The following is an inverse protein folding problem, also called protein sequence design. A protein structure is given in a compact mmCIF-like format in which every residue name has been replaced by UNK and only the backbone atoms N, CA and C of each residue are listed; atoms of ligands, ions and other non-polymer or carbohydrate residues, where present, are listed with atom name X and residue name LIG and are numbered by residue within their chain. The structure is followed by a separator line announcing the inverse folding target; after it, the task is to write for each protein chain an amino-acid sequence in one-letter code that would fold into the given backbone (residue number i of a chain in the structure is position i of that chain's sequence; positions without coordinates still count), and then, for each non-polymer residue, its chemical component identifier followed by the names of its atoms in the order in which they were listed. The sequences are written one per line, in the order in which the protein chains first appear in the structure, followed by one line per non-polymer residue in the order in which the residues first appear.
data_IF_236387566553
#
_entry.id   IF_236387566553
#
_cell.length_a   1.000
_cell.length_b   1.000
_cell.length_c   1.000
_cell.angle_alpha   90.00
_cell.angle_beta   90.00
_cell.angle_gamma   90.00
#
_symmetry.space_group_name_H-M   'P 1'
#
loop_
_entity.id
_entity.type
_entity.pdbx_description
1 polymer ?
#
# COMPACT_ATOMS: atom_id res chain seq x y z
N UNK A 1 -59.44 12.54 -9.36
CA UNK A 1 -57.60 11.99 -9.02
C UNK A 1 -57.63 11.14 -10.91
N UNK A 2 -56.67 11.80 -11.61
CA UNK A 2 -56.97 10.31 -12.70
C UNK A 2 -56.00 9.56 -12.77
N UNK A 3 -55.81 8.85 -11.65
CA UNK A 3 -55.08 7.65 -11.18
C UNK A 3 -54.29 6.82 -12.40
N UNK A 4 -55.00 6.93 -13.54
CA UNK A 4 -54.12 6.54 -14.95
C UNK A 4 -52.91 6.98 -15.50
N UNK A 5 -53.37 8.57 -15.36
CA UNK A 5 -52.38 9.47 -15.86
C UNK A 5 -51.04 9.73 -14.86
N UNK A 6 -51.28 9.23 -13.49
CA UNK A 6 -50.54 9.35 -12.19
C UNK A 6 -49.61 7.95 -12.69
N UNK A 7 -49.84 6.46 -12.83
CA UNK A 7 -49.51 5.29 -13.20
C UNK A 7 -48.38 5.54 -14.38
N UNK A 8 -48.69 5.81 -15.56
CA UNK A 8 -48.35 6.27 -16.81
C UNK A 8 -47.03 7.32 -16.81
N UNK A 9 -46.94 7.91 -16.12
CA UNK A 9 -46.30 9.24 -15.77
C UNK A 9 -44.83 8.44 -15.15
N UNK A 10 -45.06 7.56 -13.76
CA UNK A 10 -44.06 6.88 -13.34
C UNK A 10 -43.79 5.70 -13.86
N UNK A 11 -44.14 5.37 -14.80
CA UNK A 11 -43.92 3.92 -15.54
C UNK A 11 -42.52 4.97 -16.12
N UNK A 12 -42.99 5.92 -16.97
CA UNK A 12 -42.57 6.31 -18.33
C UNK A 12 -41.42 7.31 -17.37
N UNK A 13 -41.26 7.51 -16.28
CA UNK A 13 -39.95 8.30 -15.07
C UNK A 13 -39.22 7.23 -14.84
N UNK A 14 -39.57 6.24 -14.45
CA UNK A 14 -38.57 4.63 -14.39
C UNK A 14 -37.99 4.44 -15.56
N UNK A 15 -38.98 4.21 -16.70
CA UNK A 15 -37.99 4.06 -18.01
C UNK A 15 -36.83 4.60 -18.43
N UNK A 16 -37.31 5.79 -18.19
CA UNK A 16 -35.80 6.71 -18.71
C UNK A 16 -34.92 6.72 -17.72
N UNK A 17 -34.99 6.76 -16.16
CA UNK A 17 -34.11 6.31 -15.55
C UNK A 17 -33.21 5.16 -15.64
N UNK A 18 -34.03 4.40 -15.94
CA UNK A 18 -33.08 2.85 -16.14
C UNK A 18 -32.45 3.28 -17.35
N UNK A 19 -32.68 3.57 -18.98
CA UNK A 19 -32.16 4.11 -19.97
C UNK A 19 -31.33 4.77 -19.16
N UNK A 20 -31.23 5.77 -18.43
CA UNK A 20 -29.73 7.04 -18.06
C UNK A 20 -29.07 5.56 -16.89
N UNK A 21 -29.35 5.29 -16.43
CA UNK A 21 -28.66 4.14 -15.80
C UNK A 21 -28.12 3.05 -16.11
N UNK A 22 -28.85 2.69 -17.33
CA UNK A 22 -28.19 1.80 -18.40
C UNK A 22 -26.84 2.21 -19.40
N UNK A 23 -27.40 3.82 -19.12
CA UNK A 23 -26.33 4.48 -20.17
C UNK A 23 -25.03 4.85 -19.91
N UNK A 24 -25.25 5.02 -18.11
CA UNK A 24 -24.16 5.10 -17.16
C UNK A 24 -23.10 3.49 -17.21
N UNK A 25 -24.50 2.30 -16.92
CA UNK A 25 -23.65 1.27 -17.12
C UNK A 25 -22.43 0.52 -17.88
N UNK A 26 -23.42 0.91 -19.37
CA UNK A 26 -22.61 0.80 -20.21
C UNK A 26 -21.49 1.67 -21.13
N UNK A 27 -21.70 2.84 -20.69
CA UNK A 27 -20.96 3.97 -20.70
C UNK A 27 -19.69 4.39 -19.03
N UNK A 28 -19.91 3.38 -18.45
CA UNK A 28 -19.02 2.60 -17.26
C UNK A 28 -17.39 1.93 -17.66
N UNK A 29 -18.00 1.40 -18.82
CA UNK A 29 -16.95 0.80 -19.44
C UNK A 29 -15.50 2.23 -20.20
N UNK A 30 -16.25 3.25 -19.86
CA UNK A 30 -15.63 4.63 -21.34
C UNK A 30 -15.10 5.61 -20.11
N UNK A 31 -15.04 5.34 -18.82
CA UNK A 31 -14.63 6.54 -17.95
C UNK A 31 -13.94 6.04 -16.86
N UNK A 32 -12.72 5.05 -17.66
CA UNK A 32 -11.19 5.21 -17.03
C UNK A 32 -10.02 5.38 -18.30
N UNK A 33 -9.29 5.71 -17.77
CA UNK A 33 -8.29 6.01 -18.96
C UNK A 33 -8.13 4.46 -19.26
N UNK A 34 -7.95 4.79 -20.87
CA UNK A 34 -7.60 3.57 -21.56
C UNK A 34 -6.80 2.45 -20.73
N UNK A 35 -7.16 1.24 -20.76
CA UNK A 35 -6.65 0.18 -20.91
C UNK A 35 -7.84 -1.41 -21.05
N UNK A 36 -7.58 -1.47 -22.45
CA UNK A 36 -8.64 -2.78 -22.70
C UNK A 36 -7.84 -3.94 -22.62
N UNK A 37 -8.55 -4.69 -21.99
CA UNK A 37 -8.10 -5.80 -20.96
C UNK A 37 -8.56 -7.13 -22.40
N UNK A 38 -8.62 -6.58 -23.23
CA UNK A 38 -8.46 -7.80 -25.00
C UNK A 38 -7.97 -7.62 -25.57
N UNK A 39 -6.40 -6.62 -25.76
CA UNK A 39 -5.86 -6.42 -26.94
C UNK A 39 -4.35 -6.99 -27.04
N UNK A 40 -4.66 -8.59 -27.26
CA UNK A 40 -3.47 -9.34 -27.82
C UNK A 40 -3.30 -8.85 -29.30
N UNK A 41 -2.98 -7.19 -29.37
CA UNK A 41 -2.05 -6.91 -30.77
C UNK A 41 -1.21 -5.54 -29.63
N UNK A 42 0.34 -5.95 -29.93
CA UNK A 42 1.20 -6.22 -31.16
C UNK A 42 2.36 -6.47 -30.50
N UNK A 43 3.08 -7.54 -31.00
CA UNK A 43 4.32 -8.06 -31.41
C UNK A 43 5.11 -6.90 -31.39
N UNK A 44 4.85 -5.58 -31.89
CA UNK A 44 6.01 -4.61 -32.39
C UNK A 44 6.19 -3.64 -31.24
N UNK A 45 5.58 -3.79 -30.32
CA UNK A 45 5.83 -2.53 -28.84
C UNK A 45 6.37 -3.29 -28.02
N UNK A 46 6.51 -4.98 -27.55
CA UNK A 46 7.39 -5.76 -27.06
C UNK A 46 8.75 -5.83 -27.94
N UNK A 47 9.34 -5.16 -28.94
CA UNK A 47 10.18 -5.19 -29.95
C UNK A 47 11.41 -4.40 -29.09
N UNK A 48 10.89 -2.72 -28.70
CA UNK A 48 11.80 -1.96 -28.62
C UNK A 48 11.74 -1.75 -26.69
N UNK A 49 11.07 -2.58 -25.93
CA UNK A 49 11.38 -2.17 -24.49
C UNK A 49 12.45 -3.38 -24.41
N UNK A 50 13.76 -3.45 -23.94
CA UNK A 50 14.79 -4.12 -23.25
C UNK A 50 14.76 -4.14 -21.98
N UNK A 51 13.91 -5.35 -21.55
CA UNK A 51 13.92 -4.97 -19.69
C UNK A 51 14.81 -5.07 -19.48
N UNK A 52 15.72 -5.91 -19.69
CA UNK A 52 17.02 -6.11 -19.15
C UNK A 52 18.62 -5.09 -19.46
N UNK A 53 17.63 -3.76 -19.93
CA UNK A 53 18.41 -2.49 -19.63
C UNK A 53 17.64 -1.38 -19.00
N UNK A 54 16.04 -1.75 -18.28
CA UNK A 54 15.45 -1.17 -17.49
C UNK A 54 15.43 -1.38 -16.38
N UNK A 55 16.01 -2.66 -15.73
CA UNK A 55 15.55 -3.22 -14.63
C UNK A 55 17.19 -3.69 -14.39
N UNK A 56 17.78 -3.48 -13.21
CA UNK A 56 18.38 -4.49 -12.19
C UNK A 56 18.23 -5.63 -11.53
N UNK A 57 16.54 -6.02 -11.23
CA UNK A 57 16.15 -7.45 -11.12
C UNK A 57 15.68 -8.09 -11.74
N UNK A 58 15.59 -9.56 -12.09
CA UNK A 58 14.87 -9.98 -12.40
C UNK A 58 13.65 -9.69 -12.89
N UNK A 59 12.66 -9.90 -13.65
CA UNK A 59 11.19 -9.55 -13.30
C UNK A 59 10.46 -10.54 -13.77
N UNK A 60 9.51 -10.83 -13.07
CA UNK A 60 8.76 -12.28 -13.18
C UNK A 60 7.73 -12.13 -14.08
N UNK A 61 7.42 -13.02 -15.05
CA UNK A 61 6.11 -12.99 -16.01
C UNK A 61 4.96 -13.70 -15.01
N UNK A 62 5.06 -14.25 -14.08
CA UNK A 62 4.22 -15.18 -13.13
C UNK A 62 2.88 -14.70 -12.86
N UNK A 63 1.98 -14.78 -12.54
CA UNK A 63 0.90 -14.35 -12.47
C UNK A 63 0.12 -14.79 -10.58
N UNK A 64 -0.31 -14.02 -9.53
CA UNK A 64 -1.14 -14.78 -8.80
C UNK A 64 -1.83 -14.40 -8.07
N UNK A 65 -2.79 -14.55 -7.52
CA UNK A 65 -4.38 -13.94 -7.08
C UNK A 65 -4.46 -13.58 -5.95
N UNK A 66 -4.98 -12.59 -5.56
CA UNK A 66 -5.26 -12.04 -4.29
C UNK A 66 -6.77 -11.49 -4.14
N UNK A 67 -7.32 -11.18 -2.96
CA UNK A 67 -8.68 -10.30 -2.71
C UNK A 67 -8.41 -9.08 -2.48
N UNK A 68 -9.43 -8.22 -2.45
CA UNK A 68 -9.61 -7.37 -1.64
C UNK A 68 -9.56 -7.71 -0.16
N UNK A 69 -9.18 -6.71 1.04
CA UNK A 69 -9.29 -6.78 2.06
C UNK A 69 -9.90 -5.63 3.04
N UNK A 70 -10.64 -5.60 4.07
CA UNK A 70 -11.29 -4.87 5.17
C UNK A 70 -10.17 -4.54 6.20
N UNK A 71 -10.16 -3.37 6.62
CA UNK A 71 -9.64 -2.99 8.14
C UNK A 71 -10.43 -2.17 9.07
N UNK A 72 -11.12 -2.24 10.49
CA UNK A 72 -11.45 -1.55 10.97
C UNK A 72 -10.96 -1.43 12.34
N UNK A 73 -10.81 -0.06 12.54
CA UNK A 73 -10.29 -0.05 13.87
C UNK A 73 -11.24 0.94 14.75
N UNK A 74 -11.32 0.27 15.70
CA UNK A 74 -12.51 1.24 16.64
C UNK A 74 -11.31 2.07 17.32
N UNK A 75 -11.33 3.30 17.20
CA UNK A 75 -10.67 4.48 17.79
C UNK A 75 -11.02 4.89 19.32
N UNK A 76 -11.97 4.43 19.89
CA UNK A 76 -11.88 4.64 21.17
C UNK A 76 -11.17 3.64 21.83
N UNK A 77 -11.16 2.26 21.86
CA UNK A 77 -10.67 0.92 21.89
C UNK A 77 -9.22 1.50 21.86
N UNK A 78 -8.89 1.74 20.83
CA UNK A 78 -7.12 1.61 20.31
C UNK A 78 -6.31 2.76 21.42
N UNK A 79 -7.14 4.09 21.73
CA UNK A 79 -6.83 4.73 22.64
C UNK A 79 -6.77 4.40 23.93
N UNK A 80 -7.77 3.59 24.83
CA UNK A 80 -7.62 3.01 26.15
C UNK A 80 -6.22 1.91 26.12
N UNK A 81 -6.39 0.82 25.01
CA UNK A 81 -5.26 0.28 24.86
C UNK A 81 -4.02 1.06 25.31
N UNK A 82 -3.36 1.58 24.35
CA UNK A 82 -2.49 3.07 24.23
C UNK A 82 -1.88 3.48 25.57
N UNK A 83 -3.06 4.02 26.49
CA UNK A 83 -3.22 4.74 27.56
C UNK A 83 -2.70 3.66 29.06
N UNK A 84 -2.75 2.46 28.57
CA UNK A 84 -1.97 1.11 29.81
C UNK A 84 -0.89 0.88 29.44
N UNK A 85 -0.02 0.89 28.51
CA UNK A 85 1.17 1.23 27.76
C UNK A 85 2.22 1.54 29.13
N UNK A 86 3.17 0.65 29.37
CA UNK A 86 3.92 1.33 30.84
C UNK A 86 5.61 1.41 29.83
N UNK A 87 6.32 1.91 31.02
CA UNK A 87 7.50 2.26 30.59
C UNK A 87 8.65 2.92 29.34
N UNK A 88 6.90 4.03 29.15
CA UNK A 88 7.12 4.83 27.75
C UNK A 88 6.20 6.04 27.78
N UNK A 89 6.32 7.08 27.06
CA UNK A 89 4.98 7.77 27.19
C UNK A 89 4.91 8.16 25.58
N UNK A 90 3.24 7.86 25.70
CA UNK A 90 2.65 7.65 24.71
C UNK A 90 1.68 8.90 24.40
N UNK A 91 1.90 9.15 22.64
CA UNK A 91 0.45 9.97 22.21
C UNK A 91 -0.43 9.30 21.22
N UNK A 92 -1.22 9.85 21.27
CA UNK A 92 -2.16 9.19 19.66
C UNK A 92 -2.69 10.26 19.74
N UNK A 93 -3.32 10.85 17.95
CA UNK A 93 -3.36 11.78 17.27
C UNK A 93 -4.89 11.28 17.10
N UNK A 94 -5.76 12.47 16.55
CA UNK A 94 -7.31 12.10 15.92
C UNK A 94 -7.73 10.93 15.11
N UNK A 95 -6.10 10.75 14.05
CA UNK A 95 -6.77 9.74 13.58
C UNK A 95 -5.74 8.40 13.68
N UNK A 96 -5.76 8.10 15.20
CA UNK A 96 -5.18 6.91 15.34
C UNK A 96 -3.71 6.77 15.73
N UNK A 97 -3.41 7.59 15.07
CA UNK A 97 -1.51 7.31 14.67
C UNK A 97 -1.07 7.62 16.03
N UNK A 98 -0.22 6.52 16.78
CA UNK A 98 1.08 6.70 18.23
C UNK A 98 1.66 7.08 17.93
N UNK A 99 2.47 7.54 18.42
CA UNK A 99 4.18 8.13 19.04
C UNK A 99 4.27 7.74 20.46
N UNK A 100 5.72 6.89 20.66
CA UNK A 100 6.02 6.55 21.95
C UNK A 100 7.35 6.75 21.71
N UNK A 101 7.63 7.23 22.75
CA UNK A 101 9.48 7.85 23.53
C UNK A 101 9.47 6.57 24.30
N UNK A 102 10.37 5.78 24.27
CA UNK A 102 11.32 4.44 25.11
C UNK A 102 11.49 5.01 26.49
N UNK A 103 11.36 5.26 28.10
CA UNK A 103 12.08 5.37 28.80
C UNK A 103 13.46 4.65 28.58
N UNK A 104 13.29 3.45 28.51
CA UNK A 104 14.52 2.47 28.11
C UNK A 104 15.01 2.07 26.74
N UNK A 105 16.17 2.98 26.25
CA UNK A 105 16.14 2.33 24.74
C UNK A 105 16.73 0.71 24.49
N UNK A 106 16.48 0.45 23.22
CA UNK A 106 16.10 -0.63 22.97
C UNK A 106 17.96 -0.72 22.29
N UNK A 107 18.70 -1.27 22.37
CA UNK A 107 20.04 -1.57 21.61
C UNK A 107 19.99 -2.70 20.26
N UNK A 108 20.41 -1.91 19.12
CA UNK A 108 20.83 -2.54 17.98
C UNK A 108 21.87 -2.94 17.65
N UNK A 109 22.27 -4.77 17.82
CA UNK A 109 23.73 -5.51 17.76
C UNK A 109 23.91 -5.45 16.61
N UNK A 110 22.66 -5.84 15.55
CA UNK A 110 23.05 -6.12 14.32
C UNK A 110 23.81 -4.48 13.31
N UNK A 111 23.80 -3.75 13.44
CA UNK A 111 23.59 -2.19 12.94
C UNK A 111 25.41 -1.93 12.35
N UNK A 112 26.23 -3.22 12.84
CA UNK A 112 27.60 -2.84 12.50
C UNK A 112 28.00 -3.83 11.27
N UNK A 113 27.08 -4.02 10.41
CA UNK A 113 26.71 -4.79 9.12
C UNK A 113 27.09 -4.31 8.03
N UNK A 114 26.99 -2.66 7.96
CA UNK A 114 26.93 -1.71 6.88
C UNK A 114 25.73 -0.79 7.02
N UNK A 115 25.42 -0.82 5.64
CA UNK A 115 24.42 0.32 5.40
C UNK A 115 23.97 0.04 4.26
N UNK A 116 23.85 -1.14 3.55
CA UNK A 116 23.11 -1.62 2.25
C UNK A 116 21.65 -1.80 3.01
N UNK A 117 20.61 -1.32 2.06
CA UNK A 117 19.13 -1.47 2.46
C UNK A 117 18.64 -2.24 2.22
N UNK A 118 19.38 -3.59 1.02
CA UNK A 118 18.72 -4.76 0.69
C UNK A 118 19.61 -5.89 1.73
N UNK A 119 20.45 -5.75 2.53
CA UNK A 119 21.28 -6.32 3.45
C UNK A 119 20.93 -6.95 4.71
N UNK A 120 19.22 -6.61 5.09
CA UNK A 120 19.00 -6.60 6.44
C UNK A 120 17.88 -7.67 6.56
N UNK A 121 18.09 -8.80 7.06
CA UNK A 121 16.89 -9.38 7.39
C UNK A 121 16.21 -9.48 8.61
N UNK A 122 14.77 -9.66 8.73
CA UNK A 122 14.54 -10.20 10.38
C UNK A 122 15.16 -10.35 11.25
N UNK A 123 16.09 -11.19 10.97
CA UNK A 123 16.77 -12.14 12.14
C UNK A 123 17.67 -10.63 12.57
N UNK A 124 18.38 -9.93 11.59
CA UNK A 124 19.08 -9.11 12.78
C UNK A 124 18.46 -7.87 13.33
N UNK A 125 17.34 -7.93 13.78
CA UNK A 125 16.38 -6.99 14.68
C UNK A 125 16.03 -7.66 15.45
N UNK A 126 16.53 -8.60 15.83
CA UNK A 126 16.17 -9.80 17.26
C UNK A 126 15.37 -8.95 18.19
N UNK A 127 16.42 -8.14 18.67
CA UNK A 127 16.00 -7.34 19.88
C UNK A 127 14.78 -6.31 19.75
N UNK A 128 14.55 -5.59 18.51
CA UNK A 128 13.11 -5.03 18.09
C UNK A 128 12.45 -5.76 17.94
N UNK A 129 12.94 -6.72 17.31
CA UNK A 129 11.23 -7.78 17.14
C UNK A 129 11.02 -8.44 18.64
N UNK A 130 12.06 -8.49 19.86
CA UNK A 130 11.50 -9.14 20.93
C UNK A 130 10.62 -7.93 21.50
N UNK A 131 11.06 -6.90 21.30
CA UNK A 131 9.80 -6.27 21.87
C UNK A 131 8.59 -5.52 21.23
N UNK A 132 8.95 -5.80 19.80
CA UNK A 132 7.41 -5.75 19.24
C UNK A 132 6.70 -7.17 19.30
N UNK A 133 7.10 -8.26 19.56
CA UNK A 133 6.67 -9.22 19.80
C UNK A 133 5.68 -9.46 21.64
N UNK A 134 6.20 -8.49 22.64
CA UNK A 134 6.19 -8.39 23.92
C UNK A 134 4.56 -7.55 23.85
N UNK A 135 4.04 -7.54 24.74
CA UNK A 135 3.24 -6.84 25.54
C UNK A 135 3.15 -5.44 26.01
N UNK A 136 4.34 -4.60 25.48
CA UNK A 136 4.52 -3.32 25.63
C UNK A 136 4.28 -2.37 24.16
N UNK A 137 4.13 -2.80 23.48
CA UNK A 137 3.52 -2.63 21.84
C UNK A 137 2.13 -3.57 21.47
N UNK A 138 1.16 -2.99 21.22
CA UNK A 138 0.06 -2.99 20.74
C UNK A 138 -0.24 -3.56 19.25
N UNK A 139 -0.83 -4.64 19.52
CA UNK A 139 -0.73 -5.74 18.24
C UNK A 139 0.53 -6.04 17.23
N UNK A 140 1.34 -5.75 18.21
CA UNK A 140 3.20 -5.85 17.03
C UNK A 140 3.20 -7.53 16.82
N UNK A 141 2.56 -8.39 16.88
CA UNK A 141 2.75 -9.93 15.98
C UNK A 141 1.98 -9.35 14.68
N UNK A 142 1.13 -8.37 14.28
CA UNK A 142 0.42 -8.35 13.24
C UNK A 142 1.32 -7.82 12.31
N UNK A 143 2.83 -7.58 12.36
CA UNK A 143 4.01 -6.30 12.05
C UNK A 143 5.05 -7.49 11.40
N UNK A 144 5.46 -7.01 10.08
CA UNK A 144 5.89 -8.10 9.60
C UNK A 144 7.37 -6.54 8.76
N UNK A 145 8.90 -7.25 9.47
CA UNK A 145 10.05 -6.46 9.04
C UNK A 145 9.53 -6.51 7.26
N UNK A 146 9.64 -4.93 6.66
CA UNK A 146 9.66 -4.45 5.59
C UNK A 146 11.17 -4.12 5.36
N UNK A 147 11.98 -2.86 6.13
CA UNK A 147 12.96 -2.78 5.78
C UNK A 147 13.83 -1.81 6.88
N UNK A 148 15.27 -1.52 6.65
CA UNK A 148 15.84 -0.77 7.35
C UNK A 148 16.38 0.52 6.27
N UNK A 149 15.88 1.75 6.76
CA UNK A 149 16.70 2.83 6.33
C UNK A 149 17.58 3.22 7.15
N UNK A 150 19.37 3.24 6.28
CA UNK A 150 20.19 3.79 7.13
C UNK A 150 20.25 5.24 7.01
N UNK A 151 19.66 5.85 5.90
CA UNK A 151 19.66 7.58 5.62
C UNK A 151 18.62 8.41 7.22
N UNK A 152 17.60 7.56 7.33
CA UNK A 152 17.01 8.35 7.90
C UNK A 152 16.80 7.34 9.53
N UNK A 153 17.90 6.25 9.92
CA UNK A 153 17.96 5.54 11.18
C UNK A 153 16.29 4.82 11.45
N UNK A 154 15.74 4.95 10.65
CA UNK A 154 14.90 3.68 10.92
C UNK A 154 14.56 2.54 10.87
N UNK A 155 13.93 1.80 11.44
CA UNK A 155 13.53 0.43 10.89
C UNK A 155 11.70 0.31 10.71
N UNK A 156 11.42 -0.33 9.52
CA UNK A 156 10.02 -0.35 9.37
C UNK A 156 9.56 -1.27 9.36
N UNK A 157 8.57 -1.91 9.67
CA UNK A 157 7.76 -2.91 9.70
C UNK A 157 6.10 -1.99 9.23
N UNK A 158 5.57 -3.59 8.56
CA UNK A 158 4.43 -3.73 7.60
C UNK A 158 3.19 -4.21 8.41
N UNK A 159 1.78 -3.99 8.45
CA UNK A 159 0.89 -4.83 9.27
C UNK A 159 0.94 -5.37 7.86
N UNK A 160 0.53 -7.20 8.19
CA UNK A 160 0.13 -8.11 7.52
C UNK A 160 -1.85 -7.68 7.48
N UNK A 161 -1.46 -7.64 5.60
CA UNK A 161 -2.62 -7.45 5.36
C UNK A 161 -3.59 -8.52 4.78
N UNK A 162 -3.40 -9.83 4.60
CA UNK A 162 -3.62 -10.90 3.72
C UNK A 162 -2.12 -11.67 3.30
N UNK A 163 -1.87 -13.01 3.87
CA UNK A 163 -1.11 -13.92 3.06
C UNK A 163 0.37 -13.49 2.88
N UNK A 164 1.10 -13.14 4.00
CA UNK A 164 2.19 -12.38 4.02
C UNK A 164 2.38 -10.94 3.58
N UNK A 165 1.46 -10.32 2.90
CA UNK A 165 1.39 -9.15 2.25
C UNK A 165 0.94 -8.45 3.31
N UNK A 166 1.86 -7.22 3.35
CA UNK A 166 1.85 -6.03 4.02
C UNK A 166 0.90 -4.92 3.16
N UNK A 167 -0.12 -3.50 4.44
CA UNK A 167 -0.39 -2.84 4.16
C UNK A 167 1.07 -1.68 4.05
N UNK A 168 0.77 -0.76 2.77
CA UNK A 168 2.39 -0.32 2.75
C UNK A 168 1.67 1.10 1.85
N UNK A 169 0.97 1.84 2.74
CA UNK A 169 0.45 3.38 2.69
C UNK A 169 0.22 4.02 3.57
N UNK A 170 0.61 3.79 4.95
CA UNK A 170 1.37 4.15 5.72
C UNK A 170 0.18 3.93 6.91
N UNK A 171 -1.03 3.20 6.42
CA UNK A 171 -2.18 2.94 7.54
C UNK A 171 -2.38 1.73 8.55
N UNK A 172 -0.85 1.46 8.19
CA UNK A 172 -0.56 -0.48 8.92
C UNK A 172 1.21 -0.14 9.05
N UNK A 173 1.69 1.09 9.47
CA UNK A 173 2.99 1.04 9.31
C UNK A 173 3.40 0.78 11.22
N UNK A 174 4.27 0.39 10.97
CA UNK A 174 5.27 0.67 12.21
C UNK A 174 6.69 1.05 12.43
N UNK A 175 7.15 2.12 12.85
CA UNK A 175 8.78 2.63 12.87
C UNK A 175 9.06 2.84 13.65
N UNK A 176 10.56 2.24 14.05
CA UNK A 176 11.39 2.58 14.80
C UNK A 176 12.52 3.47 14.70
N UNK A 177 12.82 4.17 15.62
CA UNK A 177 13.42 5.46 15.32
C UNK A 177 14.80 4.92 16.19
N UNK A 178 16.05 5.47 15.41
CA UNK A 178 17.01 5.04 15.92
C UNK A 178 17.66 6.17 16.45
N UNK A 179 18.36 6.40 18.01
CA UNK A 179 19.35 7.71 18.27
C UNK A 179 20.66 7.66 17.55
N UNK A 180 21.51 8.15 17.77
CA UNK A 180 23.18 8.92 17.73
C UNK A 180 23.37 7.65 17.98
N UNK A 181 23.53 6.81 18.68
CA UNK A 181 24.02 5.59 19.67
C UNK A 181 23.53 4.23 18.86
N UNK A 182 22.75 4.08 17.95
CA UNK A 182 21.87 2.66 17.41
C UNK A 182 20.99 2.36 18.39
N UNK A 183 20.40 2.87 19.18
CA UNK A 183 19.68 2.08 20.16
C UNK A 183 18.20 3.02 19.21
N UNK A 184 17.18 2.24 19.42
CA UNK A 184 15.89 2.49 19.40
C UNK A 184 15.10 3.07 20.30
N UNK A 185 14.81 4.37 20.48
CA UNK A 185 14.15 5.20 21.50
C UNK A 185 12.83 5.86 21.38
N UNK A 186 12.26 6.05 19.93
CA UNK A 186 11.08 5.73 19.86
C UNK A 186 10.42 4.98 18.98
N UNK A 187 9.17 5.24 18.66
CA UNK A 187 8.11 4.43 17.62
C UNK A 187 7.11 5.03 17.32
N UNK A 188 7.25 4.81 16.10
CA UNK A 188 5.54 5.68 15.28
C UNK A 188 4.75 4.26 15.21
N UNK A 189 3.13 4.07 15.08
CA UNK A 189 2.36 2.68 15.05
C UNK A 189 1.29 3.54 14.70
N UNK A 190 0.94 3.04 13.00
CA UNK A 190 -0.86 3.23 12.40
C UNK A 190 -1.23 1.93 12.47
N UNK A 191 -2.23 1.56 12.93
CA UNK A 191 -3.13 -0.23 12.92
C UNK A 191 -4.24 -0.10 11.54
N UNK A 192 -4.73 -0.68 11.14
CA UNK A 192 -5.84 -1.15 10.12
C UNK A 192 -6.92 -1.45 10.76
N UNK A 193 -6.63 -1.73 11.82
CA UNK A 193 -7.51 -2.87 12.63
C UNK A 193 -7.27 -4.31 12.23
N UNK A 194 -8.12 -5.12 12.48
CA UNK A 194 -8.24 -6.92 11.93
C UNK A 194 -8.66 -6.90 10.33
N UNK A 195 -7.72 -7.47 9.88
CA UNK A 195 -8.15 -7.56 8.44
C UNK A 195 -8.96 -8.36 7.97
N UNK A 196 -9.79 -8.08 7.34
CA UNK A 196 -10.90 -9.58 6.66
C UNK A 196 -11.01 -9.41 5.27
N UNK A 197 -10.73 -10.73 4.09
CA UNK A 197 -10.89 -10.68 2.97
C UNK A 197 -12.12 -10.20 2.78
N UNK A 198 -12.37 -9.61 1.42
CA UNK A 198 -14.12 -9.39 0.91
C UNK A 198 -14.22 -9.64 -0.26
N UNK A 199 -14.62 -11.04 -0.75
CA UNK A 199 -15.14 -11.79 -1.11
C UNK A 199 -14.00 -12.72 -2.30
N UNK A 200 -14.21 -13.03 -3.02
CA UNK A 200 -12.82 -13.94 -3.83
C UNK A 200 -11.86 -12.94 -4.79
N UNK A 201 -10.35 -14.32 -4.19
CA UNK A 201 -9.58 -13.36 -4.49
C UNK A 201 -9.69 -13.82 -6.63
N UNK A 202 -8.66 -12.16 -6.55
CA UNK A 202 -8.69 -11.73 -8.05
C UNK A 202 -7.61 -12.12 -8.38
N UNK A 203 -7.68 -12.15 -9.74
CA UNK A 203 -6.29 -12.76 -10.94
C UNK A 203 -5.65 -11.38 -10.76
N UNK A 204 -4.01 -11.15 -10.47
CA UNK A 204 -2.84 -10.46 -10.52
C UNK A 204 -2.62 -9.92 -11.85
N UNK A 205 -1.99 -9.12 -12.18
CA UNK A 205 -1.40 -8.79 -13.31
C UNK A 205 0.11 -9.14 -12.87
N UNK A 206 1.09 -9.44 -13.74
CA UNK A 206 2.78 -9.88 -13.66
C UNK A 206 3.03 -8.85 -13.34
N UNK A 207 4.53 -8.69 -12.63
CA UNK A 207 5.03 -7.30 -12.56
C UNK A 207 5.74 -7.22 -13.75
N UNK A 208 5.93 -8.06 -14.88
CA UNK A 208 6.61 -7.67 -16.07
C UNK A 208 5.27 -6.53 -16.27
N UNK A 209 4.04 -6.86 -16.22
CA UNK A 209 2.90 -5.87 -16.99
C UNK A 209 2.69 -4.90 -16.22
N UNK A 210 3.28 -4.65 -15.10
CA UNK A 210 2.83 -3.67 -14.27
C UNK A 210 4.18 -2.68 -14.84
N UNK A 211 5.22 -3.19 -14.54
CA UNK A 211 6.23 -2.75 -15.83
C UNK A 211 5.89 -1.86 -16.83
N UNK A 212 5.63 -2.73 -17.90
CA UNK A 212 5.11 -2.27 -19.40
C UNK A 212 4.44 -1.69 -19.24
N UNK A 213 3.15 -1.27 -18.20
CA UNK A 213 2.26 -0.10 -18.10
C UNK A 213 2.77 0.88 -17.82
N UNK A 214 3.87 1.27 -16.48
CA UNK A 214 4.47 2.36 -16.48
C UNK A 214 4.99 2.75 -17.63
N UNK A 215 6.10 1.63 -18.18
CA UNK A 215 6.85 2.11 -19.70
C UNK A 215 5.52 2.93 -20.81
N UNK A 216 4.76 2.33 -21.15
CA UNK A 216 3.86 2.80 -22.41
C UNK A 216 3.57 3.94 -21.64
N UNK A 217 2.61 4.48 -20.76
CA UNK A 217 2.47 5.57 -20.53
C UNK A 217 3.37 6.54 -19.76
N UNK A 218 4.98 6.34 -20.26
CA UNK A 218 5.87 7.26 -20.05
C UNK A 218 6.12 7.90 -18.44
N UNK A 219 5.75 6.96 -17.47
CA UNK A 219 5.68 7.01 -16.44
C UNK A 219 7.46 6.19 -15.62
N UNK A 220 8.31 5.52 -16.80
CA UNK A 220 9.45 5.50 -17.04
C UNK A 220 10.46 6.10 -17.35
N UNK A 221 11.18 7.02 -16.70
CA UNK A 221 11.72 8.57 -17.49
C UNK A 221 13.11 7.82 -17.88
N UNK A 222 13.69 8.35 -19.21
CA UNK A 222 14.75 8.07 -20.42
C UNK A 222 15.97 7.84 -18.98
N UNK A 223 16.76 7.06 -19.41
CA UNK A 223 17.73 6.40 -18.30
C UNK A 223 17.60 5.97 -16.47
N UNK A 224 16.27 6.28 -16.54
CA UNK A 224 15.79 5.33 -15.16
C UNK A 224 15.73 3.85 -15.16
N UNK A 225 15.87 3.43 -14.19
CA UNK A 225 16.04 2.21 -13.73
C UNK A 225 15.28 1.58 -12.89
N UNK A 226 14.54 0.46 -13.24
CA UNK A 226 13.62 -0.32 -11.68
C UNK A 226 14.53 -1.34 -11.57
N UNK A 227 14.67 -0.46 -9.65
CA UNK A 227 15.54 -1.38 -8.73
C UNK A 227 15.03 -2.52 -7.81
N UNK A 228 13.20 -2.06 -8.00
CA UNK A 228 13.01 -3.22 -7.27
C UNK A 228 11.48 -3.26 -7.35
N UNK A 229 10.50 -4.01 -7.30
CA UNK A 229 9.20 -4.51 -7.72
C UNK A 229 8.62 -5.10 -6.29
N UNK A 230 7.60 -5.11 -5.46
CA UNK A 230 7.21 -5.44 -4.65
C UNK A 230 5.46 -5.33 -4.94
N UNK A 231 4.56 -6.64 -4.42
CA UNK A 231 3.09 -6.46 -3.97
C UNK A 231 2.82 -6.26 -2.78
N UNK A 232 2.14 -5.16 -2.24
CA UNK A 232 1.48 -5.15 -1.28
C UNK A 232 0.24 -4.66 -1.58
N UNK A 233 -0.70 -4.02 0.01
CA UNK A 233 -1.69 -3.84 -0.19
C UNK A 233 -1.65 -2.18 0.29
N UNK A 234 -3.09 -1.39 -0.58
CA UNK A 234 -3.26 0.10 -0.21
C UNK A 234 -4.52 0.75 -0.63
N UNK A 235 -4.98 1.46 0.16
CA UNK A 235 -5.73 2.02 0.65
C UNK A 235 -6.58 2.50 -0.70
N UNK A 236 -7.95 1.89 -1.10
CA UNK A 236 -8.59 2.18 -2.06
C UNK A 236 -10.07 3.09 -2.04
N UNK A 237 -10.37 2.70 -0.36
CA UNK A 237 -11.44 3.60 -0.02
C UNK A 237 -11.56 3.59 1.39
N UNK A 238 -11.69 4.86 1.73
CA UNK A 238 -11.94 5.14 3.49
C UNK A 238 -12.45 5.99 3.80
N UNK A 239 -13.66 5.05 4.84
CA UNK A 239 -14.89 5.53 5.18
C UNK A 239 -14.60 5.09 6.59
N UNK A 240 -14.71 6.59 7.35
CA UNK A 240 -14.30 7.09 9.10
C UNK A 240 -13.42 6.14 9.52
N UNK A 241 -13.88 5.03 9.90
CA UNK A 241 -12.73 4.00 10.45
C UNK A 241 -13.16 2.67 10.16
N UNK A 242 -13.46 2.66 8.77
CA UNK A 242 -13.34 1.68 7.88
C UNK A 242 -12.39 1.83 6.70
N UNK A 243 -11.77 0.74 6.40
CA UNK A 243 -10.69 0.95 5.19
C UNK A 243 -10.60 -0.07 4.52
N UNK A 244 -11.17 -0.01 3.28
CA UNK A 244 -10.56 -1.03 2.34
C UNK A 244 -9.46 -0.62 1.40
N UNK A 245 -9.01 -2.02 1.20
CA UNK A 245 -7.34 -2.51 0.69
C UNK A 245 -7.44 -2.92 -0.95
N UNK A 246 -6.57 -2.62 -1.32
CA UNK A 246 -6.69 -3.64 -3.03
C UNK A 246 -5.04 -3.96 -3.28
N UNK A 247 -4.95 -4.86 -3.71
CA UNK A 247 -3.60 -5.09 -4.13
C UNK A 247 -2.78 -4.46 -5.13
N UNK A 248 -1.61 -4.12 -4.90
CA UNK A 248 -1.10 -2.98 -5.88
C UNK A 248 0.21 -3.23 -6.36
N UNK A 249 0.93 -3.32 -7.01
CA UNK A 249 2.20 -3.67 -7.61
C UNK A 249 3.06 -1.79 -7.40
N UNK A 250 4.02 -2.08 -6.45
CA UNK A 250 4.66 -1.03 -6.35
C UNK A 250 6.27 -1.22 -6.99
N UNK A 251 6.48 -0.02 -7.42
CA UNK A 251 8.03 -0.20 -8.37
C UNK A 251 9.03 1.03 -7.88
N UNK A 252 9.93 0.34 -7.77
CA UNK A 252 11.10 1.35 -7.41
C UNK A 252 11.06 1.68 -8.51
N UNK A 253 11.94 3.53 -8.72
CA UNK A 253 12.99 3.38 -9.93
C UNK A 253 13.41 4.67 -9.34
N UNK A 254 15.10 4.59 -9.84
CA UNK A 254 16.81 5.25 -9.65
C UNK A 254 16.41 6.17 -10.70
N UNK A 255 16.51 7.33 -10.35
CA UNK A 255 16.82 8.49 -11.34
C UNK A 255 18.21 8.10 -11.94
N UNK A 256 18.66 9.23 -12.78
CA UNK A 256 20.32 9.08 -12.79
C UNK A 256 20.92 10.44 -12.34
N UNK A 257 20.11 11.31 -11.20
CA UNK A 257 20.62 11.71 -9.67
C UNK A 257 20.99 11.00 -8.87
N UNK A 258 20.13 9.38 -9.26
CA UNK A 258 20.19 8.07 -7.67
C UNK A 258 19.17 8.98 -6.62
N UNK A 259 18.47 9.64 -7.45
CA UNK A 259 16.67 9.94 -6.44
C UNK A 259 16.52 8.44 -6.32
N UNK A 260 15.27 7.61 -5.79
CA UNK A 260 14.53 6.50 -6.27
C UNK A 260 12.73 7.70 -6.09
N UNK A 261 12.42 7.13 -6.78
CA UNK A 261 10.61 7.50 -7.19
C UNK A 261 10.18 5.97 -6.41
N UNK A 262 9.19 6.06 -6.33
CA UNK A 262 8.11 5.08 -6.05
C UNK A 262 6.52 5.14 -6.86
N UNK A 263 6.52 4.51 -7.83
CA UNK A 263 5.52 4.39 -8.64
C UNK A 263 4.61 3.10 -8.26
N UNK A 264 3.06 3.33 -8.37
CA UNK A 264 2.07 2.77 -8.19
C UNK A 264 1.34 1.81 -9.23
N UNK A 265 1.00 0.59 -9.45
CA UNK A 265 -0.01 0.03 -10.15
C UNK A 265 -1.17 -0.80 -9.87
N UNK A 266 -2.14 -0.47 -10.03
CA UNK A 266 -3.38 -1.53 -9.28
C UNK A 266 -2.93 -3.03 -10.10
N UNK A 267 -2.59 -3.84 -8.76
CA UNK A 267 -2.54 -5.31 -9.03
C UNK A 267 -3.16 -6.23 -9.99
N UNK A 268 -4.72 -5.91 -9.96
CA UNK A 268 -5.77 -6.42 -10.77
C UNK A 268 -6.07 -5.72 -11.96
N UNK A 269 -6.04 -4.42 -12.41
CA UNK A 269 -6.67 -4.25 -13.74
C UNK A 269 -5.43 -3.11 -14.48
N UNK A 270 -4.05 -3.35 -13.58
CA UNK A 270 -2.72 -2.84 -14.21
C UNK A 270 -3.42 -1.12 -14.44
N UNK A 271 -4.02 -0.38 -13.95
CA UNK A 271 -3.75 0.94 -13.53
C UNK A 271 -2.90 1.64 -13.10
N UNK A 272 -2.73 2.67 -13.07
CA UNK A 272 -1.09 3.37 -13.12
C UNK A 272 -2.04 4.38 -11.63
N UNK A 273 -1.47 4.03 -10.52
CA UNK A 273 -2.37 5.18 -9.01
C UNK A 273 -1.18 5.71 -9.09
N UNK A 274 -1.71 7.31 -9.70
CA UNK A 274 -1.07 8.72 -9.39
C UNK A 274 -1.28 9.31 -7.88
N UNK A 275 -0.21 9.36 -7.16
CA UNK A 275 -0.19 10.55 -5.80
C UNK A 275 -1.41 11.52 -6.54
N UNK A 276 -2.46 10.96 -4.85
CA UNK A 276 -3.37 12.06 -4.15
C UNK A 276 -1.95 13.51 -4.35
N UNK A 277 -2.46 14.28 -4.92
CA UNK A 277 -1.76 15.87 -4.82
C UNK A 277 -2.74 16.04 -3.30
N UNK A 278 -2.56 16.25 -2.65
CA UNK A 278 -2.96 17.38 -1.12
C UNK A 278 -2.76 18.40 -1.75
N UNK A 279 -3.37 19.51 -2.23
CA UNK A 279 -3.67 20.77 -2.54
C UNK A 279 -3.62 21.12 -1.28
N UNK A 280 -2.59 21.19 -0.58
CA UNK A 280 -2.79 22.53 0.89
C UNK A 280 -3.10 24.02 0.38
N UNK A 281 -4.54 24.23 0.23
CA UNK A 281 -4.82 25.49 0.03
C UNK A 281 -4.34 26.44 1.60
N UNK A 282 -3.37 27.40 1.19
CA UNK A 282 -2.97 27.92 1.77
C UNK A 282 -3.53 29.27 2.56
#
# INVERSE_FOLDING_TARGET
MDFRRIQYILIVTFLILDLFLLNIFVGKNSVYFLNDYNRSTAPSVQKEMNLEELTETSVSDETGELPFVAGQLDLEAWQEEAEKLTDQEVTVDSKGRLFSKLDRPIPVASLQKGTAEDAWSVSDFKEVNDFKDSSQLLNGKDYQFAYYNPRKSTITYYQEAYDGHGIIDGTGDLIFHLNDKQEVDAYEQSYAGETQVQGEDRPLISEKQAIENLYLNDEIPNKATVVKVKIGYRTSLALDQLHMYKPIWTIYIRHSDDEIETEYVDGINGTIIQPQTTNTGT
#
